data_IF_103320111655
#
_entry.id   IF_103320111655
#
_cell.length_a   1.000
_cell.length_b   1.000
_cell.length_c   1.000
_cell.angle_alpha   90.00
_cell.angle_beta   90.00
_cell.angle_gamma   90.00
#
_symmetry.space_group_name_H-M   'P 1'
#
loop_
_entity.id
_entity.type
_entity.pdbx_description
1 polymer ?
#
# COMPACT_ATOMS: atom_id res chain seq x y z
N UNK A 1 -16.89 9.82 -10.31
CA UNK A 1 -15.45 10.83 -9.85
C UNK A 1 -14.13 10.07 -9.76
N UNK A 2 -14.17 9.33 -8.88
CA UNK A 2 -13.08 8.28 -8.22
C UNK A 2 -12.70 7.95 -9.39
N UNK A 3 -12.88 7.08 -10.21
CA UNK A 3 -12.48 5.88 -11.17
C UNK A 3 -11.83 6.69 -12.34
N UNK A 4 -12.64 8.31 -12.64
CA UNK A 4 -12.13 8.90 -13.63
C UNK A 4 -10.12 9.27 -12.44
N UNK A 5 -10.71 9.68 -12.35
CA UNK A 5 -9.60 10.50 -11.38
C UNK A 5 -8.33 9.38 -11.12
N UNK A 6 -8.93 8.21 -10.72
CA UNK A 6 -7.97 7.10 -10.75
C UNK A 6 -6.90 7.02 -12.04
N UNK A 7 -8.04 6.91 -12.80
CA UNK A 7 -7.53 6.70 -14.62
C UNK A 7 -6.39 7.79 -14.96
N UNK A 8 -6.54 8.80 -14.45
CA UNK A 8 -5.82 10.01 -15.03
C UNK A 8 -4.17 9.94 -13.78
N UNK A 9 -5.02 9.69 -13.02
CA UNK A 9 -3.24 9.47 -11.76
C UNK A 9 -2.77 8.74 -12.45
N UNK A 10 -3.18 7.44 -12.87
CA UNK A 10 -2.37 6.26 -13.29
C UNK A 10 -1.57 6.51 -14.70
N UNK A 11 -2.33 7.06 -15.55
CA UNK A 11 -1.97 7.55 -16.87
C UNK A 11 -0.78 8.60 -16.76
N UNK A 12 -0.61 9.40 -15.52
CA UNK A 12 0.28 10.33 -15.08
C UNK A 12 1.50 9.73 -14.79
N UNK A 13 1.30 8.91 -14.06
CA UNK A 13 2.78 8.28 -13.06
C UNK A 13 2.93 7.16 -14.31
N UNK A 14 1.98 6.69 -15.08
CA UNK A 14 2.58 5.69 -16.42
C UNK A 14 3.71 6.48 -17.45
N UNK A 15 3.31 7.54 -17.66
CA UNK A 15 3.68 8.87 -18.43
C UNK A 15 5.14 9.05 -18.08
N UNK A 16 4.95 9.67 -16.41
CA UNK A 16 6.33 10.03 -16.30
C UNK A 16 7.18 8.29 -15.99
N UNK A 17 6.66 7.49 -15.57
CA UNK A 17 7.72 6.37 -15.87
C UNK A 17 8.48 5.87 -16.90
N UNK A 18 7.66 6.14 -17.99
CA UNK A 18 7.96 5.55 -19.57
C UNK A 18 8.87 7.14 -20.13
N UNK A 19 8.66 8.19 -19.74
CA UNK A 19 9.56 9.08 -19.99
C UNK A 19 10.80 9.02 -19.25
N UNK A 20 11.22 8.78 -18.20
CA UNK A 20 12.27 8.69 -17.37
C UNK A 20 12.96 7.49 -18.08
N UNK A 21 12.39 6.58 -18.58
CA UNK A 21 13.21 5.21 -18.77
C UNK A 21 13.94 6.08 -20.56
N UNK A 22 12.77 6.20 -21.10
CA UNK A 22 13.06 6.80 -22.66
C UNK A 22 13.89 7.91 -22.69
N UNK A 23 13.83 8.92 -22.16
CA UNK A 23 14.61 10.13 -22.13
C UNK A 23 16.12 10.54 -20.90
N UNK A 24 16.06 9.45 -20.04
CA UNK A 24 16.82 9.66 -18.76
C UNK A 24 18.02 8.73 -19.37
N UNK A 25 17.71 6.92 -19.61
CA UNK A 25 18.05 6.04 -20.03
C UNK A 25 18.46 5.02 -18.77
N UNK A 26 17.44 5.86 -17.54
CA UNK A 26 17.37 4.82 -16.64
C UNK A 26 17.14 3.38 -16.43
N UNK A 27 17.87 2.45 -15.64
CA UNK A 27 17.34 1.21 -15.42
C UNK A 27 15.93 1.22 -15.14
N UNK A 28 15.10 0.62 -16.17
CA UNK A 28 13.67 0.43 -15.75
C UNK A 28 12.98 -0.30 -14.61
N UNK A 29 13.87 -1.06 -13.62
CA UNK A 29 13.63 -1.43 -12.64
C UNK A 29 13.79 -0.62 -11.42
N UNK A 30 15.18 0.21 -11.28
CA UNK A 30 14.78 1.68 -10.62
C UNK A 30 13.87 2.69 -10.80
N UNK A 31 13.05 3.10 -11.78
CA UNK A 31 12.06 4.07 -12.19
C UNK A 31 11.43 3.36 -11.06
N UNK A 32 10.38 2.24 -11.48
CA UNK A 32 9.51 1.32 -11.07
C UNK A 32 9.46 1.57 -9.71
N UNK A 33 10.43 0.78 -9.18
CA UNK A 33 10.76 0.65 -7.65
C UNK A 33 10.94 2.02 -6.83
N UNK A 34 11.45 3.61 -7.47
CA UNK A 34 11.50 4.57 -6.93
C UNK A 34 9.99 4.89 -7.13
N UNK A 35 9.60 4.61 -7.82
CA UNK A 35 8.14 5.60 -8.07
C UNK A 35 7.02 4.86 -7.44
N UNK A 36 6.87 3.31 -7.04
CA UNK A 36 6.36 2.75 -6.04
C UNK A 36 6.53 3.24 -4.75
N UNK A 37 7.68 3.47 -4.13
CA UNK A 37 8.07 3.87 -2.88
C UNK A 37 7.54 5.25 -2.81
N UNK A 38 7.34 6.32 -3.79
CA UNK A 38 7.27 7.59 -3.68
C UNK A 38 5.37 7.67 -3.77
N UNK A 39 5.09 6.82 -4.55
CA UNK A 39 3.36 6.92 -4.35
C UNK A 39 3.04 6.07 -2.92
N UNK A 40 3.95 5.00 -2.47
CA UNK A 40 3.52 4.61 -1.38
C UNK A 40 3.20 5.80 -0.31
N UNK A 41 4.44 6.18 -0.28
CA UNK A 41 5.01 7.03 0.45
C UNK A 41 4.38 8.52 0.88
N UNK A 42 3.72 8.66 -0.11
CA UNK A 42 2.64 10.06 -0.36
C UNK A 42 1.10 9.12 0.27
N UNK A 43 0.89 7.87 0.14
CA UNK A 43 -0.46 7.04 0.37
C UNK A 43 -0.46 6.96 1.93
N UNK A 44 0.66 6.38 2.51
CA UNK A 44 1.22 6.55 3.70
C UNK A 44 0.77 8.18 4.67
N UNK A 45 1.52 9.60 3.81
CA UNK A 45 1.41 10.50 4.38
C UNK A 45 -0.10 10.91 4.64
N UNK A 46 -0.50 10.85 3.09
CA UNK A 46 -2.23 11.22 3.23
C UNK A 46 -2.92 10.21 4.46
N UNK A 47 -2.57 8.58 4.13
CA UNK A 47 -3.27 8.00 5.88
C UNK A 47 -3.14 8.20 6.84
N UNK A 48 -2.02 9.24 7.48
CA UNK A 48 -1.15 8.91 8.56
C UNK A 48 -0.83 7.86 8.89
N UNK A 49 -0.47 7.06 7.93
CA UNK A 49 -0.37 5.43 8.45
C UNK A 49 -1.47 4.75 8.72
N UNK A 50 -2.28 5.19 9.09
CA UNK A 50 -4.21 4.36 9.54
C UNK A 50 -4.12 3.39 8.22
N UNK A 51 -4.43 2.27 8.30
CA UNK A 51 -4.73 1.10 7.43
C UNK A 51 -6.15 1.72 6.90
N UNK A 52 -6.41 2.00 6.23
CA UNK A 52 -7.88 2.26 5.35
C UNK A 52 -8.54 3.21 6.30
N UNK A 53 -8.83 4.49 6.24
CA UNK A 53 -10.13 5.31 6.70
C UNK A 53 -11.17 4.14 6.17
N UNK A 54 -12.10 4.04 6.90
CA UNK A 54 -13.42 3.39 6.19
C UNK A 54 -13.79 2.10 6.39
N UNK A 55 -12.28 0.96 6.90
CA UNK A 55 -12.73 -0.35 7.28
C UNK A 55 -13.28 -0.50 8.20
N UNK A 56 -14.06 -1.40 7.97
CA UNK A 56 -15.07 -1.74 9.09
C UNK A 56 -14.20 -2.75 10.03
N UNK A 57 -15.06 -2.39 11.43
CA UNK A 57 -14.45 -2.57 12.77
C UNK A 57 -13.60 -3.91 12.91
N UNK A 58 -14.09 -4.73 12.29
CA UNK A 58 -13.54 -5.79 12.18
C UNK A 58 -12.30 -6.30 11.69
N UNK A 59 -12.28 -5.69 10.51
CA UNK A 59 -11.04 -5.59 9.82
C UNK A 59 -10.13 -5.39 10.15
N UNK A 60 -10.23 -3.56 11.00
CA UNK A 60 -9.02 -3.15 11.93
C UNK A 60 -8.74 -3.71 12.66
N UNK A 61 -9.63 -4.24 13.65
CA UNK A 61 -8.98 -5.40 14.62
C UNK A 61 -8.40 -6.45 14.62
N UNK A 62 -8.87 -6.89 13.21
CA UNK A 62 -7.94 -8.40 12.93
C UNK A 62 -6.17 -7.75 12.49
N UNK A 63 -6.11 -6.96 11.55
CA UNK A 63 -5.07 -6.46 11.35
C UNK A 63 -4.07 -5.46 11.84
N UNK A 64 -4.87 -4.66 12.60
CA UNK A 64 -4.07 -3.45 13.58
C UNK A 64 -4.13 -3.02 14.96
N UNK A 65 -5.20 -4.01 15.55
CA UNK A 65 -5.33 -3.67 17.16
C UNK A 65 -4.39 -4.74 17.84
N UNK A 66 -4.34 -4.59 19.16
CA UNK A 66 -3.38 -5.24 19.87
C UNK A 66 -4.01 -6.09 21.08
N UNK A 67 -4.01 -6.94 21.60
CA UNK A 67 -4.68 -7.89 22.56
C UNK A 67 -3.62 -8.31 23.30
N UNK A 68 -3.78 -7.84 24.46
CA UNK A 68 -2.44 -7.87 25.62
C UNK A 68 -1.12 -7.36 24.86
N UNK A 69 -1.28 -6.31 24.56
CA UNK A 69 0.17 -5.71 23.80
C UNK A 69 0.96 -6.79 22.59
N UNK A 70 0.29 -8.02 22.17
CA UNK A 70 0.50 -8.39 20.83
C UNK A 70 -0.27 -8.43 19.52
N UNK A 71 0.02 -8.12 18.36
CA UNK A 71 -0.82 -8.25 17.64
C UNK A 71 -1.97 -9.41 17.22
N UNK A 72 -3.17 -9.07 17.04
CA UNK A 72 -4.09 -10.11 16.59
C UNK A 72 -3.60 -11.23 15.76
N UNK A 73 -3.22 -10.69 14.29
CA UNK A 73 -2.71 -11.46 13.56
C UNK A 73 -1.72 -12.65 14.30
N UNK A 74 -1.17 -12.15 15.39
CA UNK A 74 -0.18 -13.46 15.64
C UNK A 74 -1.45 -14.36 16.77
N UNK A 75 -2.11 -14.26 17.30
CA UNK A 75 -3.03 -14.62 17.67
C UNK A 75 -3.79 -15.89 17.14
N UNK A 76 -4.13 -15.35 15.73
CA UNK A 76 -4.13 -16.16 14.51
C UNK A 76 -4.13 -16.92 14.36
N UNK A 77 -2.64 -16.66 13.93
CA UNK A 77 -1.07 -17.88 13.36
C UNK A 77 -1.06 -19.06 13.85
N UNK A 78 -1.22 -19.06 15.63
CA UNK A 78 -1.19 -19.69 16.77
C UNK A 78 -2.50 -20.19 16.44
N UNK A 79 -3.86 -20.20 16.62
CA UNK A 79 -4.90 -20.71 16.73
C UNK A 79 -4.75 -21.80 15.54
N UNK A 80 -4.72 -21.25 14.24
CA UNK A 80 -4.23 -21.94 13.01
C UNK A 80 -3.32 -22.74 13.40
N UNK A 81 -2.52 -22.72 13.46
CA UNK A 81 -1.14 -23.80 13.84
C UNK A 81 -1.49 -24.85 14.95
N UNK A 82 -2.38 -24.29 15.73
CA UNK A 82 -2.55 -25.22 16.89
C UNK A 82 -4.13 -26.15 16.48
N UNK A 83 -4.46 -25.90 15.23
CA UNK A 83 -5.76 -26.71 14.86
C UNK A 83 -5.49 -27.49 13.53
N UNK A 84 -4.16 -27.25 13.36
CA UNK A 84 -3.29 -28.03 12.06
C UNK A 84 -2.83 -28.88 12.92
#
# INVERSE_FOLDING_TARGET
LALAAAMLLAGLIGAATGALVAYVGAHPILVTLATMTTVNGIGIYLTRGAALSGMPEIVRFIGAERVLGVPVPLWIFLAVAALL
#
